data_IF_240827616623
#
_entry.id   IF_240827616623
#
_cell.length_a   1.000
_cell.length_b   1.000
_cell.length_c   1.000
_cell.angle_alpha   90.00
_cell.angle_beta   90.00
_cell.angle_gamma   90.00
#
_symmetry.space_group_name_H-M   'P 1'
#
loop_
_entity.id
_entity.type
_entity.pdbx_description
1 polymer ?
#
# COMPACT_ATOMS: atom_id res chain seq x y z
N UNK A 1 -7.27 -11.75 -16.00
CA UNK A 1 -5.74 -12.05 -15.53
C UNK A 1 -5.39 -10.73 -15.07
N UNK A 2 -4.98 -10.00 -13.45
CA UNK A 2 -4.55 -8.57 -13.57
C UNK A 2 -3.15 -8.96 -13.27
N UNK A 3 -2.52 -7.88 -14.35
CA UNK A 3 -1.28 -7.93 -14.39
C UNK A 3 -1.09 -6.63 -13.45
N UNK A 4 -0.47 -7.03 -12.05
CA UNK A 4 0.45 -6.25 -10.93
C UNK A 4 1.55 -5.71 -11.29
N UNK A 5 2.06 -4.44 -11.27
CA UNK A 5 3.09 -3.48 -11.33
C UNK A 5 3.63 -2.81 -9.89
N UNK A 6 4.29 -3.53 -9.71
CA UNK A 6 4.88 -2.27 -8.10
C UNK A 6 5.58 -1.30 -8.37
N UNK A 7 5.09 -0.13 -7.86
CA UNK A 7 6.23 0.69 -8.59
C UNK A 7 6.23 1.52 -6.90
N UNK A 8 7.63 1.55 -6.65
CA UNK A 8 8.21 1.96 -5.76
C UNK A 8 8.21 3.54 -5.96
N UNK A 9 8.08 4.75 -5.36
CA UNK A 9 8.51 5.81 -5.17
C UNK A 9 8.51 6.53 -4.13
N UNK A 10 9.99 6.95 -3.64
CA UNK A 10 10.38 7.88 -2.32
C UNK A 10 8.96 9.26 -2.63
N UNK A 11 7.75 8.68 -2.02
CA UNK A 11 6.92 9.77 -1.97
C UNK A 11 7.23 10.57 -0.38
N UNK A 12 7.60 11.57 0.07
CA UNK A 12 7.30 12.31 1.19
C UNK A 12 6.30 12.28 1.54
N UNK A 13 5.50 11.27 1.88
CA UNK A 13 3.99 11.16 2.42
C UNK A 13 4.12 11.63 3.96
N UNK A 14 3.94 12.82 4.22
CA UNK A 14 3.53 13.20 5.40
C UNK A 14 1.99 12.65 6.25
N UNK A 15 2.28 11.55 5.84
CA UNK A 15 0.63 10.77 6.70
C UNK A 15 0.86 9.15 6.32
N UNK A 16 1.80 8.66 6.45
CA UNK A 16 1.31 6.99 6.31
C UNK A 16 0.88 6.37 7.33
N UNK A 17 -0.61 6.49 7.38
CA UNK A 17 -1.24 5.37 8.35
C UNK A 17 -1.31 4.16 7.83
N UNK A 18 -1.29 3.10 8.72
CA UNK A 18 -1.78 2.11 8.31
C UNK A 18 -2.88 1.25 8.50
N UNK A 19 -3.47 1.09 7.22
CA UNK A 19 -5.35 1.11 6.64
C UNK A 19 -5.50 -0.34 7.78
N UNK A 20 -4.85 -1.29 8.16
CA UNK A 20 -5.02 -2.43 8.73
C UNK A 20 -4.67 -2.07 10.67
N UNK A 21 -3.54 -1.94 11.21
CA UNK A 21 -3.66 -1.46 12.48
C UNK A 21 -4.04 -0.01 12.91
N UNK A 22 -4.24 1.27 12.22
CA UNK A 22 -4.70 2.47 12.19
C UNK A 22 -3.55 2.87 12.77
N UNK A 23 -1.85 2.62 12.75
CA UNK A 23 -0.94 2.98 13.51
C UNK A 23 -0.02 3.49 12.32
N UNK A 24 0.21 4.69 13.06
CA UNK A 24 1.86 5.40 12.07
C UNK A 24 2.44 4.47 11.67
N UNK A 25 3.07 4.77 10.23
CA UNK A 25 3.93 4.01 9.67
C UNK A 25 5.29 4.96 9.79
N UNK A 26 6.32 4.71 10.72
CA UNK A 26 7.43 6.08 10.51
C UNK A 26 8.07 5.70 9.49
N UNK A 27 8.54 6.94 9.00
CA UNK A 27 9.76 6.81 7.74
C UNK A 27 10.80 6.11 7.41
N UNK A 28 10.96 5.43 8.18
CA UNK A 28 12.06 4.29 8.33
C UNK A 28 11.63 2.46 8.25
N UNK A 29 10.55 2.79 8.37
CA UNK A 29 9.59 1.68 8.58
C UNK A 29 9.39 0.61 7.40
N UNK A 30 9.09 -0.52 7.06
CA UNK A 30 8.97 -1.36 5.50
C UNK A 30 7.56 -1.20 5.70
N UNK A 31 6.79 -1.01 5.09
CA UNK A 31 5.33 -0.78 4.70
C UNK A 31 5.28 -1.79 2.99
N UNK A 32 3.31 -1.95 2.85
CA UNK A 32 3.37 -2.64 1.66
C UNK A 32 2.22 -1.37 0.82
N UNK A 33 2.55 -0.67 0.01
CA UNK A 33 1.60 0.09 -0.94
C UNK A 33 0.87 -0.70 -1.80
N UNK A 34 -0.86 -0.51 -1.37
CA UNK A 34 -1.86 -1.54 -1.79
C UNK A 34 -2.17 -0.74 -3.30
N UNK A 35 -2.30 -0.85 -4.06
CA UNK A 35 -2.74 0.08 -5.15
C UNK A 35 -3.76 -1.39 -6.15
N UNK A 36 -5.48 -0.50 -6.51
CA UNK A 36 -6.11 -0.93 -7.10
C UNK A 36 -6.42 -0.62 -8.41
N UNK A 37 -6.07 -1.78 -9.19
CA UNK A 37 -6.01 -1.15 -11.01
C UNK A 37 -7.49 -2.11 -11.56
N UNK A 38 -7.96 -0.66 -11.98
CA UNK A 38 -9.65 -0.99 -12.78
C UNK A 38 -9.47 -0.80 -13.85
N UNK A 39 -9.73 -1.41 -15.18
CA UNK A 39 -9.86 -1.25 -16.46
C UNK A 39 -8.58 -0.64 -16.97
N UNK A 40 -7.32 -0.77 -16.38
CA UNK A 40 -5.96 -0.71 -16.79
C UNK A 40 -5.63 1.04 -16.24
N UNK A 41 -6.50 1.59 -15.54
CA UNK A 41 -6.28 2.77 -14.86
C UNK A 41 -5.63 2.80 -13.41
N UNK A 42 -4.82 3.00 -12.37
CA UNK A 42 -4.77 3.21 -11.33
C UNK A 42 -5.65 3.63 -10.63
N UNK A 43 -6.11 3.23 -9.65
CA UNK A 43 -7.09 3.67 -8.58
C UNK A 43 -6.76 4.33 -7.67
N UNK A 44 -7.33 4.65 -5.82
CA UNK A 44 -6.73 4.57 -5.09
C UNK A 44 -5.98 3.48 -4.44
N UNK A 45 -4.93 4.25 -3.24
CA UNK A 45 -3.65 3.82 -2.64
C UNK A 45 -4.20 3.96 -1.57
N UNK A 46 -3.37 3.01 -0.86
CA UNK A 46 -3.62 2.91 0.95
C UNK A 46 -2.44 2.22 1.25
N UNK A 47 -1.42 2.75 2.60
CA UNK A 47 -0.70 2.23 2.99
C UNK A 47 -1.10 0.67 4.42
N UNK A 48 -0.02 -0.24 4.13
CA UNK A 48 -0.29 -1.85 5.47
C UNK A 48 1.08 -1.73 5.74
N UNK A 49 1.23 -1.77 7.04
CA UNK A 49 2.38 -2.57 7.57
C UNK A 49 3.07 -4.04 7.31
N UNK A 50 4.20 -4.51 7.04
CA UNK A 50 4.56 -5.78 6.79
C UNK A 50 3.97 -6.46 7.24
N UNK A 51 4.08 -6.49 8.61
CA UNK A 51 3.88 -7.43 9.30
C UNK A 51 1.86 -7.32 9.95
N UNK A 52 1.32 -6.73 9.39
CA UNK A 52 -0.36 -6.69 9.12
C UNK A 52 -0.67 -7.63 8.69
N UNK A 53 -1.60 -8.03 9.00
CA UNK A 53 -2.45 -9.88 8.55
C UNK A 53 -2.43 -9.13 7.56
N UNK A 54 -2.50 -9.92 6.15
CA UNK A 54 -3.05 -9.13 5.26
C UNK A 54 -4.09 -10.27 4.21
N UNK A 55 -4.89 -10.73 3.78
CA UNK A 55 -5.60 -11.72 3.24
C UNK A 55 -5.55 -10.57 1.40
N UNK A 56 -4.55 -11.47 0.74
CA UNK A 56 -4.63 -11.06 -0.72
C UNK A 56 -5.32 -11.72 -1.32
N UNK A 57 -6.53 -11.08 -1.31
CA UNK A 57 -7.51 -11.97 -2.15
C UNK A 57 -7.27 -11.07 -3.20
N UNK A 58 -6.46 -12.32 -4.63
CA UNK A 58 -6.32 -11.95 -6.01
C UNK A 58 -7.86 -11.71 -6.47
#
# INVERSE_FOLDING_TARGET
MANYRIVVTELNVTNMVCNKCKKFINPMELHKIVMYIVADKFTDHYYEHVECPGNFTV
#
